data_IF_159417359145
#
_entry.id   IF_159417359145
#
_cell.length_a   1.000
_cell.length_b   1.000
_cell.length_c   1.000
_cell.angle_alpha   90.00
_cell.angle_beta   90.00
_cell.angle_gamma   90.00
#
_symmetry.space_group_name_H-M   'P 1'
#
loop_
_entity.id
_entity.type
_entity.pdbx_description
1 polymer ?
#
# COMPACT_ATOMS: atom_id res chain seq x y z
N UNK A 1 8.52 -7.41 42.66
CA UNK A 1 8.10 -8.01 42.64
C UNK A 1 6.65 -7.90 41.85
N UNK A 2 5.88 -8.40 43.14
CA UNK A 2 3.73 -7.95 43.39
C UNK A 2 3.63 -7.15 42.67
N UNK A 3 3.90 -5.49 42.78
CA UNK A 3 3.86 -4.54 42.16
C UNK A 3 3.56 -4.38 40.65
N UNK A 4 4.81 -5.15 40.26
CA UNK A 4 4.82 -5.21 38.81
C UNK A 4 3.96 -6.32 38.46
N UNK A 5 3.65 -7.47 38.57
CA UNK A 5 2.81 -8.39 38.61
C UNK A 5 1.50 -8.28 38.64
N UNK A 6 1.28 -7.09 39.33
CA UNK A 6 -0.30 -6.39 39.88
C UNK A 6 -0.76 -5.39 38.39
N UNK A 7 0.40 -5.06 38.26
CA UNK A 7 0.53 -3.85 36.84
C UNK A 7 0.39 -4.45 35.23
N UNK A 8 1.11 -5.66 35.27
CA UNK A 8 1.13 -6.69 34.37
C UNK A 8 -0.63 -7.01 33.76
N UNK A 9 -0.77 -7.70 34.89
CA UNK A 9 -2.02 -8.42 34.51
C UNK A 9 -3.35 -7.21 35.08
N UNK A 10 -3.15 -6.34 35.49
CA UNK A 10 -4.36 -5.03 35.05
C UNK A 10 -3.88 -4.63 33.61
N UNK A 11 -2.99 -4.52 33.13
CA UNK A 11 -3.08 -3.99 31.41
C UNK A 11 -2.98 -5.13 30.84
N UNK A 12 -3.38 -6.44 30.87
CA UNK A 12 -3.28 -7.86 30.20
C UNK A 12 -5.30 -7.25 29.99
N UNK A 13 -5.53 -7.48 31.60
CA UNK A 13 -7.02 -7.60 31.82
C UNK A 13 -7.67 -6.02 30.59
N UNK A 14 -6.73 -5.01 30.79
CA UNK A 14 -7.72 -3.76 29.83
C UNK A 14 -7.29 -3.93 28.28
N UNK A 15 -6.64 -5.17 28.07
CA UNK A 15 -6.02 -5.52 26.72
C UNK A 15 -7.28 -6.60 26.08
N UNK A 16 -7.18 -7.52 26.97
CA UNK A 16 -8.20 -8.51 26.71
C UNK A 16 -9.84 -8.26 26.58
N UNK A 17 -9.73 -7.06 27.67
CA UNK A 17 -11.66 -6.45 27.80
C UNK A 17 -11.64 -5.34 26.08
N UNK A 18 -10.67 -4.98 25.93
CA UNK A 18 -10.57 -4.53 24.30
C UNK A 18 -10.65 -5.37 23.27
N UNK A 19 -9.55 -6.76 23.17
CA UNK A 19 -9.61 -7.28 21.65
C UNK A 19 -10.76 -8.46 21.74
N UNK A 20 -11.29 -8.89 23.10
CA UNK A 20 -12.40 -9.60 22.92
C UNK A 20 -13.69 -9.36 22.08
N UNK A 21 -14.12 -8.11 23.02
CA UNK A 21 -15.19 -7.27 22.46
C UNK A 21 -14.99 -7.49 20.80
N UNK A 22 -14.51 -6.81 20.44
CA UNK A 22 -13.74 -6.14 18.91
C UNK A 22 -13.36 -7.70 17.99
N UNK A 23 -13.23 -8.43 18.45
CA UNK A 23 -12.97 -10.13 17.97
C UNK A 23 -14.36 -10.75 17.66
N UNK A 24 -14.89 -10.62 18.54
CA UNK A 24 -16.39 -11.30 18.91
C UNK A 24 -17.41 -10.35 18.19
N UNK A 25 -17.52 -9.26 17.26
CA UNK A 25 -18.15 -8.33 16.92
C UNK A 25 -17.71 -8.53 15.39
N UNK A 26 -16.31 -8.79 15.10
CA UNK A 26 -15.78 -9.18 13.69
C UNK A 26 -16.44 -10.39 13.31
N UNK A 27 -16.53 -11.42 14.22
CA UNK A 27 -17.04 -12.59 13.54
C UNK A 27 -18.20 -12.48 13.46
N UNK A 28 -18.94 -11.82 14.31
CA UNK A 28 -20.79 -11.55 13.90
C UNK A 28 -21.07 -10.78 12.53
N UNK A 29 -20.37 -9.83 12.27
CA UNK A 29 -20.32 -8.87 11.08
C UNK A 29 -19.84 -10.15 10.11
N UNK A 30 -18.90 -11.22 9.99
CA UNK A 30 -18.62 -12.00 8.90
C UNK A 30 -19.35 -13.28 9.03
N UNK A 31 -20.06 -13.25 9.99
CA UNK A 31 -21.11 -14.09 9.94
C UNK A 31 -22.59 -13.67 9.31
N UNK A 32 -22.52 -12.06 9.05
CA UNK A 32 -24.10 -11.78 8.37
C UNK A 32 -23.45 -11.03 7.51
N UNK A 33 -21.89 -11.00 6.98
CA UNK A 33 -21.68 -10.71 5.40
C UNK A 33 -21.68 -11.83 4.46
N UNK A 34 -21.04 -13.00 4.92
CA UNK A 34 -20.83 -14.84 4.52
C UNK A 34 -21.59 -15.17 4.75
N UNK A 35 -22.41 -15.19 5.85
CA UNK A 35 -23.27 -16.76 5.82
C UNK A 35 -22.80 -17.95 6.45
N UNK A 36 -21.60 -17.58 6.91
CA UNK A 36 -20.50 -18.66 7.46
C UNK A 36 -19.85 -17.91 8.55
N UNK A 37 -20.03 -18.79 9.74
CA UNK A 37 -18.78 -18.15 10.61
C UNK A 37 -17.09 -18.21 9.88
N UNK A 38 -16.71 -17.06 10.29
CA UNK A 38 -15.41 -17.10 10.06
C UNK A 38 -14.52 -16.69 11.10
N UNK A 39 -13.43 -16.65 11.02
CA UNK A 39 -12.40 -15.68 11.85
C UNK A 39 -10.95 -15.20 11.01
N UNK A 40 -11.51 -14.02 10.80
CA UNK A 40 -10.61 -13.15 9.60
C UNK A 40 -9.16 -13.04 9.55
N UNK A 41 -9.03 -13.09 11.25
CA UNK A 41 -7.80 -13.15 11.46
C UNK A 41 -7.11 -14.28 11.54
N UNK A 42 -7.73 -15.46 11.67
CA UNK A 42 -7.47 -16.53 11.49
C UNK A 42 -6.82 -17.30 9.83
N UNK A 43 -7.80 -16.90 9.66
CA UNK A 43 -7.42 -17.16 7.98
C UNK A 43 -6.56 -16.39 7.21
N UNK A 44 -6.44 -15.07 7.53
CA UNK A 44 -5.23 -14.22 7.14
C UNK A 44 -3.88 -14.89 7.18
N UNK A 45 -3.56 -15.44 9.03
CA UNK A 45 -2.55 -15.93 9.35
C UNK A 45 -2.19 -17.43 8.76
N UNK A 46 -3.77 -18.08 8.79
CA UNK A 46 -3.48 -19.51 7.51
C UNK A 46 -2.76 -18.76 6.43
N UNK A 47 -3.44 -17.98 5.83
CA UNK A 47 -3.23 -17.82 4.29
C UNK A 47 -1.76 -17.12 3.97
N UNK A 48 -1.26 -16.01 4.93
CA UNK A 48 -0.41 -15.49 4.64
C UNK A 48 0.73 -16.31 5.24
N UNK A 49 1.35 -16.68 6.34
CA UNK A 49 2.35 -17.48 7.14
C UNK A 49 2.25 -19.10 7.07
N UNK A 50 1.34 -19.56 6.79
CA UNK A 50 1.40 -20.82 7.32
C UNK A 50 1.08 -21.39 5.37
N UNK A 51 0.27 -21.43 4.95
CA UNK A 51 0.20 -21.74 3.33
C UNK A 51 1.07 -20.55 2.37
N UNK A 52 1.97 -19.43 2.99
CA UNK A 52 2.84 -18.51 1.91
C UNK A 52 2.08 -17.80 0.69
N UNK A 53 1.02 -18.08 0.33
CA UNK A 53 -0.06 -17.72 -0.11
C UNK A 53 0.02 -16.07 -0.39
N UNK A 54 0.42 -14.85 0.26
CA UNK A 54 1.09 -14.22 0.29
C UNK A 54 1.98 -13.59 -1.05
N UNK A 55 3.22 -14.66 -0.99
CA UNK A 55 4.52 -14.97 -2.28
C UNK A 55 4.09 -15.24 -3.82
N UNK A 56 2.58 -15.57 -3.94
CA UNK A 56 1.62 -15.48 -5.20
C UNK A 56 1.48 -13.93 -6.03
N UNK A 57 1.48 -13.06 -5.10
CA UNK A 57 1.54 -11.27 -5.32
C UNK A 57 2.90 -10.56 -5.62
N UNK A 58 3.83 -11.99 -5.41
CA UNK A 58 5.27 -11.39 -5.87
C UNK A 58 5.98 -11.03 -4.28
N UNK A 59 7.21 -11.47 -4.38
CA UNK A 59 8.28 -11.38 -3.15
C UNK A 59 9.26 -10.45 -3.33
N UNK A 60 9.34 -9.87 -2.28
CA UNK A 60 10.68 -8.03 -1.69
C UNK A 60 11.52 -8.95 -0.90
N UNK A 61 12.36 -8.59 -1.24
CA UNK A 61 13.76 -8.60 0.19
C UNK A 61 12.94 -8.25 0.98
N UNK A 62 13.85 -8.76 2.57
CA UNK A 62 13.29 -8.66 3.77
C UNK A 62 13.77 -7.04 4.26
N UNK A 63 14.49 -6.25 3.84
CA UNK A 63 14.83 -5.36 4.13
C UNK A 63 13.79 -4.38 3.24
N UNK A 64 13.21 -4.37 2.13
CA UNK A 64 11.71 -3.60 1.37
C UNK A 64 12.09 -2.56 2.25
N UNK A 65 11.10 -3.07 3.37
CA UNK A 65 10.43 -1.90 4.42
C UNK A 65 11.53 -0.77 4.73
N UNK A 66 12.72 -1.00 5.03
CA UNK A 66 13.66 0.03 5.49
C UNK A 66 14.63 0.88 4.46
N UNK A 67 14.66 0.37 3.11
CA UNK A 67 15.25 0.39 2.21
C UNK A 67 14.62 1.29 1.10
N UNK A 68 13.29 0.82 1.01
CA UNK A 68 12.55 1.34 -0.58
C UNK A 68 11.00 1.86 0.26
N UNK A 69 10.49 1.09 1.11
CA UNK A 69 8.88 1.28 1.92
C UNK A 69 9.09 2.66 2.39
N UNK A 70 9.93 2.90 3.42
CA UNK A 70 9.61 3.81 4.31
C UNK A 70 10.92 5.11 3.43
N UNK A 71 11.50 4.94 2.99
CA UNK A 71 12.33 6.17 1.95
C UNK A 71 11.22 6.70 0.81
N UNK A 72 10.34 5.90 -0.19
CA UNK A 72 9.24 6.19 -0.12
C UNK A 72 7.83 6.82 0.14
N UNK A 73 7.64 6.71 0.78
CA UNK A 73 6.63 7.05 1.64
C UNK A 73 7.39 8.74 2.72
N UNK A 74 8.18 8.27 3.21
CA UNK A 74 8.76 9.72 4.15
C UNK A 74 9.29 10.79 3.38
N UNK A 75 9.36 10.04 1.52
CA UNK A 75 10.19 11.31 0.92
C UNK A 75 11.06 12.25 1.12
N UNK A 76 11.66 13.46 1.26
CA UNK A 76 12.46 14.24 1.42
C UNK A 76 12.78 13.83 3.19
N UNK A 77 11.16 13.44 3.94
CA UNK A 77 11.44 13.45 5.76
C UNK A 77 12.06 12.35 5.92
N UNK A 78 12.75 11.52 4.96
CA UNK A 78 13.65 10.39 5.35
C UNK A 78 14.90 10.69 6.20
N UNK A 79 15.38 11.54 5.70
CA UNK A 79 17.13 12.21 6.40
C UNK A 79 16.47 12.91 8.16
N UNK A 80 15.57 13.37 7.76
CA UNK A 80 14.92 13.82 9.01
C UNK A 80 14.80 12.93 10.49
N UNK A 81 13.62 12.02 9.51
CA UNK A 81 13.76 10.33 10.78
C UNK A 81 14.99 9.85 11.19
N UNK A 82 15.99 9.61 10.71
CA UNK A 82 17.34 9.21 10.57
C UNK A 82 17.46 9.68 11.29
N UNK A 83 18.27 11.01 11.27
CA UNK A 83 18.76 12.29 12.13
C UNK A 83 18.45 12.45 13.78
N UNK A 84 16.71 12.09 13.76
CA UNK A 84 16.12 11.78 14.89
C UNK A 84 16.21 10.74 15.71
N UNK A 85 16.67 9.36 15.13
CA UNK A 85 16.85 7.98 15.58
C UNK A 85 18.15 8.55 15.98
N UNK A 86 19.03 8.42 15.00
CA UNK A 86 21.06 8.77 15.80
C UNK A 86 20.94 9.78 16.50
N UNK A 87 20.14 11.12 16.78
CA UNK A 87 20.44 11.89 17.65
C UNK A 87 20.03 11.12 19.15
N UNK A 88 18.74 10.57 18.79
CA UNK A 88 18.34 9.86 19.81
C UNK A 88 18.93 8.71 20.49
N UNK A 89 19.45 8.06 20.03
CA UNK A 89 20.25 7.15 20.29
C UNK A 89 22.27 7.57 21.02
N UNK A 90 22.39 8.62 20.47
CA UNK A 90 23.28 9.08 20.69
C UNK A 90 23.57 10.00 22.04
N UNK A 91 22.31 10.72 22.42
CA UNK A 91 22.30 11.87 23.29
C UNK A 91 21.31 11.51 24.20
N UNK A 92 20.66 10.14 24.10
CA UNK A 92 19.18 9.85 24.82
C UNK A 92 17.97 11.05 25.16
N UNK A 93 16.92 10.10 25.55
CA UNK A 93 16.20 10.86 25.43
C UNK A 93 16.46 12.29 26.30
N UNK A 94 16.84 12.52 27.35
CA UNK A 94 16.58 13.65 28.19
C UNK A 94 17.45 14.65 27.40
N UNK A 95 18.48 14.58 26.67
CA UNK A 95 18.85 15.85 25.95
C UNK A 95 18.02 16.34 24.75
N UNK A 96 17.38 14.67 23.98
CA UNK A 96 16.40 15.34 22.68
C UNK A 96 15.01 16.04 23.31
N UNK A 97 15.11 15.94 24.69
CA UNK A 97 13.60 16.49 25.76
C UNK A 97 13.93 17.95 25.83
N UNK A 98 15.00 17.98 26.54
CA UNK A 98 15.42 19.42 26.64
C UNK A 98 15.75 20.22 25.31
N UNK A 99 16.40 20.26 23.91
CA UNK A 99 16.27 20.82 23.25
C UNK A 99 14.67 21.12 22.38
N UNK A 100 13.60 19.72 22.52
CA UNK A 100 12.15 20.29 22.38
C UNK A 100 11.68 21.59 23.58
N UNK A 101 12.02 20.92 24.32
CA UNK A 101 10.97 21.95 25.41
C UNK A 101 11.79 23.51 26.35
N UNK A 102 10.95 23.99 26.06
CA UNK A 102 12.05 25.72 26.42
C UNK A 102 11.25 25.92 28.11
N UNK A 103 10.88 24.94 29.06
CA UNK A 103 10.43 25.13 30.06
C UNK A 103 11.19 23.96 30.89
N UNK A 104 11.73 24.26 31.73
CA UNK A 104 12.65 23.56 33.12
C UNK A 104 11.60 23.40 33.97
N UNK A 105 10.87 21.93 33.90
CA UNK A 105 10.01 21.58 34.53
C UNK A 105 10.40 20.32 34.91
N UNK A 106 10.27 20.96 36.48
CA UNK A 106 11.61 19.75 37.38
C UNK A 106 10.60 18.48 37.30
N UNK A 107 11.31 17.46 36.27
CA UNK A 107 11.11 16.22 36.60
C UNK A 107 12.53 15.57 37.22
N UNK A 108 11.51 14.86 38.36
CA UNK A 108 12.65 13.76 38.98
C UNK A 108 13.76 13.39 38.65
N UNK A 109 14.79 13.36 38.91
CA UNK A 109 16.21 13.10 38.69
C UNK A 109 16.07 11.68 38.18
N UNK A 110 15.22 10.81 39.14
CA UNK A 110 14.99 9.79 39.02
C UNK A 110 14.23 9.09 37.20
N UNK A 111 14.75 10.37 36.36
CA UNK A 111 13.47 9.17 35.04
C UNK A 111 14.45 8.59 33.97
N UNK A 112 14.73 7.16 34.78
CA UNK A 112 15.95 6.16 33.68
C UNK A 112 15.94 6.66 32.50
N UNK A 113 16.79 6.30 31.89
CA UNK A 113 17.52 6.31 30.29
C UNK A 113 16.38 5.10 29.85
N UNK A 114 15.33 4.68 30.16
CA UNK A 114 14.59 3.72 29.73
C UNK A 114 13.88 3.72 28.29
N UNK A 115 14.20 3.29 27.10
CA UNK A 115 13.55 3.73 26.13
C UNK A 115 12.23 2.97 26.05
N UNK A 116 11.49 2.18 26.82
CA UNK A 116 9.81 1.67 26.50
C UNK A 116 9.51 3.02 28.12
N UNK A 117 9.74 4.21 28.30
CA UNK A 117 9.62 4.89 29.37
C UNK A 117 9.42 6.68 28.77
N UNK A 118 9.87 6.47 27.51
CA UNK A 118 10.18 7.71 27.00
C UNK A 118 8.87 7.45 25.82
N UNK A 119 8.46 8.73 25.70
CA UNK A 119 7.20 8.43 24.91
C UNK A 119 7.63 8.33 22.76
N UNK A 120 8.87 8.95 22.99
CA UNK A 120 9.54 8.74 21.35
C UNK A 120 10.37 7.25 21.35
N UNK A 121 10.84 7.15 22.53
CA UNK A 121 11.58 5.88 22.59
C UNK A 121 10.20 4.81 22.30
N UNK A 122 9.04 4.85 22.40
CA UNK A 122 7.99 4.10 22.77
C UNK A 122 7.68 3.88 20.87
N UNK A 123 7.04 5.03 20.18
CA UNK A 123 6.86 5.25 19.06
C UNK A 123 8.49 4.64 18.41
N UNK A 124 9.83 4.68 18.68
CA UNK A 124 10.79 3.65 17.43
C UNK A 124 10.79 2.36 18.13
N UNK A 125 10.38 1.92 19.20
CA UNK A 125 9.81 0.62 19.23
C UNK A 125 8.78 -0.08 18.70
N UNK A 126 7.42 0.46 18.49
CA UNK A 126 6.27 0.66 17.73
C UNK A 126 6.94 0.57 15.97
N UNK A 127 7.42 1.30 15.40
CA UNK A 127 8.06 1.54 14.36
C UNK A 127 8.89 0.22 14.36
N UNK A 128 10.26 0.21 14.88
CA UNK A 128 10.93 -0.97 15.08
C UNK A 128 10.33 -2.14 14.93
N UNK A 129 9.31 -2.86 15.70
CA UNK A 129 8.83 -3.90 15.67
C UNK A 129 7.56 -4.50 14.33
N UNK A 130 6.70 -3.17 14.03
CA UNK A 130 5.77 -3.50 13.04
C UNK A 130 6.87 -3.91 12.17
N UNK A 131 8.01 -2.92 11.89
CA UNK A 131 8.96 -3.14 10.56
C UNK A 131 9.24 -4.68 10.20
N UNK A 132 10.17 -5.08 11.70
CA UNK A 132 10.39 -6.32 12.16
C UNK A 132 9.63 -7.73 11.49
N UNK A 133 8.06 -7.70 12.24
CA UNK A 133 7.35 -8.54 12.00
C UNK A 133 7.41 -8.40 10.26
N UNK A 134 6.61 -7.41 9.77
CA UNK A 134 6.09 -7.31 7.98
C UNK A 134 7.36 -7.93 7.39
N UNK A 135 8.68 -6.99 7.78
CA UNK A 135 9.71 -7.90 7.00
C UNK A 135 10.03 -9.47 7.14
N UNK A 136 9.53 -9.95 7.50
CA UNK A 136 9.44 -11.89 7.86
C UNK A 136 8.39 -11.76 6.62
N UNK A 137 7.33 -11.19 6.06
CA UNK A 137 6.72 -11.64 5.32
C UNK A 137 7.15 -11.63 3.66
N UNK A 138 6.85 -12.56 2.43
CA UNK A 138 7.94 -12.25 1.90
C UNK A 138 6.86 -11.27 0.93
N UNK A 139 5.30 -11.27 0.77
CA UNK A 139 5.00 -10.09 -0.02
C UNK A 139 4.85 -8.92 1.03
N UNK A 140 5.31 -7.73 0.73
CA UNK A 140 5.38 -6.42 0.83
C UNK A 140 4.53 -5.27 0.18
N UNK A 141 3.57 -4.77 1.11
CA UNK A 141 3.01 -3.57 0.46
C UNK A 141 3.44 -2.12 1.35
N UNK A 142 3.31 -0.94 0.73
CA UNK A 142 3.04 0.24 0.98
C UNK A 142 2.17 0.38 2.55
N UNK A 143 0.73 -0.60 2.10
CA UNK A 143 -0.25 0.35 3.02
C UNK A 143 -0.30 -0.38 4.58
N UNK A 144 0.40 -1.52 4.28
CA UNK A 144 1.05 -2.53 5.72
C UNK A 144 1.54 -1.54 6.66
N UNK A 145 2.77 -0.24 6.22
CA UNK A 145 3.02 0.22 7.06
C UNK A 145 2.59 1.97 7.41
N UNK A 146 1.48 2.03 6.32
CA UNK A 146 0.71 3.58 6.47
C UNK A 146 0.37 3.73 7.96
N UNK A 147 0.09 3.28 9.09
CA UNK A 147 -0.28 3.64 10.44
C UNK A 147 1.14 4.24 11.04
N UNK A 148 2.65 3.95 10.64
CA UNK A 148 3.52 4.27 10.94
C UNK A 148 3.86 5.49 10.46
N UNK A 149 3.15 6.04 9.09
CA UNK A 149 4.25 7.51 8.62
C UNK A 149 3.46 8.43 9.62
N UNK A 150 2.31 9.10 10.55
CA UNK A 150 2.26 9.48 11.61
C UNK A 150 3.86 10.06 12.87
N UNK A 151 3.56 8.46 13.18
CA UNK A 151 4.84 8.41 13.90
C UNK A 151 5.99 8.93 13.48
N UNK A 152 6.64 8.56 12.51
CA UNK A 152 7.69 8.98 11.95
C UNK A 152 7.45 10.29 11.73
N UNK A 153 6.91 10.79 10.81
CA UNK A 153 6.72 12.12 10.42
C UNK A 153 6.24 13.86 11.76
N UNK A 154 6.33 12.82 13.44
CA UNK A 154 6.59 13.29 14.60
C UNK A 154 7.75 13.88 15.01
N UNK A 155 8.78 12.82 14.51
CA UNK A 155 10.58 13.09 14.52
C UNK A 155 10.92 13.98 13.46
N UNK A 156 10.56 13.71 11.93
CA UNK A 156 10.68 14.68 11.24
C UNK A 156 10.28 16.18 11.43
N UNK A 157 9.21 16.68 12.45
CA UNK A 157 8.76 17.53 12.84
C UNK A 157 9.95 18.49 13.91
N UNK A 158 10.18 17.45 15.26
CA UNK A 158 10.99 17.95 15.96
C UNK A 158 12.75 18.50 15.55
N UNK A 159 12.87 17.40 14.43
CA UNK A 159 14.81 17.87 13.85
C UNK A 159 14.03 19.32 13.24
N UNK A 160 13.03 19.62 12.23
CA UNK A 160 12.84 20.49 11.65
C UNK A 160 12.69 21.95 12.67
N UNK A 161 12.10 22.02 13.72
CA UNK A 161 11.93 23.01 14.87
C UNK A 161 13.91 23.09 15.26
N UNK A 162 14.46 21.66 15.75
CA UNK A 162 15.93 21.72 16.22
C UNK A 162 16.53 22.60 15.45
N UNK A 163 16.37 22.36 14.11
CA UNK A 163 17.18 22.91 12.78
C UNK A 163 16.72 24.79 12.42
N UNK A 164 15.72 25.12 13.15
CA UNK A 164 15.33 26.52 12.75
C UNK A 164 15.72 26.55 14.17
N UNK A 165 16.19 26.54 15.32
CA UNK A 165 16.43 27.30 16.71
C UNK A 165 17.90 27.09 16.68
N UNK A 166 18.28 25.99 16.36
CA UNK A 166 20.29 25.65 16.33
C UNK A 166 20.97 26.46 14.98
N UNK A 167 20.33 25.64 14.06
CA UNK A 167 20.79 25.89 12.78
C UNK A 167 21.96 24.95 12.59
N UNK A 168 22.99 24.82 11.45
CA UNK A 168 23.59 24.38 11.10
C UNK A 168 25.07 25.26 11.01
N UNK A 169 26.05 24.86 11.85
CA UNK A 169 27.12 25.71 11.76
C UNK A 169 28.18 25.98 10.97
N UNK A 170 27.38 25.51 9.93
CA UNK A 170 27.39 25.83 8.41
C UNK A 170 26.86 27.44 7.98
N UNK A 171 27.41 28.05 7.15
CA UNK A 171 27.61 29.22 6.37
C UNK A 171 26.14 29.88 6.08
N UNK A 172 24.90 29.06 6.51
CA UNK A 172 23.74 29.17 6.52
C UNK A 172 22.85 30.96 7.39
N UNK A 173 21.75 31.13 6.76
CA UNK A 173 21.69 32.50 7.28
C UNK A 173 20.93 32.57 8.58
N UNK A 174 21.53 33.50 9.13
CA UNK A 174 21.85 33.47 10.75
C UNK A 174 20.26 33.76 11.32
N UNK A 175 19.26 34.13 10.63
CA UNK A 175 18.05 34.27 11.14
C UNK A 175 16.89 33.27 11.20
N UNK A 176 16.59 33.37 12.33
CA UNK A 176 15.22 32.10 12.30
C UNK A 176 13.99 31.92 11.53
N UNK A 177 13.65 33.25 10.87
CA UNK A 177 12.87 33.32 10.19
C UNK A 177 13.28 33.07 9.31
N UNK A 178 14.17 33.55 8.28
CA UNK A 178 14.68 32.65 7.12
C UNK A 178 14.89 31.04 7.57
N UNK A 179 15.63 30.73 7.90
CA UNK A 179 15.78 29.20 8.55
C UNK A 179 14.07 28.70 8.14
N UNK A 180 13.55 28.94 8.72
CA UNK A 180 11.91 28.80 8.91
C UNK A 180 11.34 28.98 7.23
N UNK A 181 11.69 29.74 6.67
CA UNK A 181 10.48 30.05 5.49
C UNK A 181 11.84 29.42 4.58
N UNK A 182 12.67 28.73 4.42
CA UNK A 182 13.58 27.93 4.01
C UNK A 182 13.32 26.89 3.63
N UNK A 183 12.74 25.79 4.88
CA UNK A 183 12.87 24.56 5.39
C UNK A 183 10.85 24.69 4.59
N UNK A 184 10.41 25.50 4.49
CA UNK A 184 8.86 25.64 4.34
C UNK A 184 8.86 25.52 2.62
N UNK A 185 10.04 26.55 2.07
CA UNK A 185 9.60 26.25 0.45
C UNK A 185 10.34 25.03 0.05
N UNK A 186 11.34 24.17 0.65
CA UNK A 186 11.95 23.13 0.32
C UNK A 186 10.81 22.18 0.07
N UNK A 187 9.56 21.80 1.15
CA UNK A 187 8.89 20.69 1.49
C UNK A 187 7.79 20.88 0.72
N UNK A 188 7.74 22.15 0.39
CA UNK A 188 6.35 22.69 -0.68
C UNK A 188 6.96 21.94 -2.39
N UNK A 189 8.12 22.88 -2.44
CA UNK A 189 8.73 22.22 -3.81
C UNK A 189 9.15 21.12 -4.02
N UNK A 190 9.32 20.54 -2.95
CA UNK A 190 9.41 18.67 -3.09
C UNK A 190 7.95 18.11 -2.85
N UNK A 191 7.25 18.26 -2.84
CA UNK A 191 6.06 17.89 -2.17
C UNK A 191 4.50 17.47 -2.75
N UNK A 192 4.98 19.17 -3.46
CA UNK A 192 3.75 19.22 -4.28
C UNK A 192 3.58 18.93 -5.92
N UNK A 193 5.18 18.90 -6.46
CA UNK A 193 4.99 18.45 -7.99
C UNK A 193 5.00 17.29 -7.68
N UNK A 194 5.42 16.18 -6.67
CA UNK A 194 5.33 15.12 -6.84
C UNK A 194 4.10 14.60 -6.58
N UNK A 195 3.20 15.28 -5.97
CA UNK A 195 1.97 14.85 -5.32
C UNK A 195 0.99 15.41 -6.95
N UNK A 196 1.49 16.55 -7.67
CA UNK A 196 0.56 16.78 -8.70
C UNK A 196 0.72 15.21 -9.78
N UNK A 197 2.16 15.42 -9.82
CA UNK A 197 2.23 14.08 -10.97
C UNK A 197 2.21 12.51 -10.86
N UNK A 198 2.44 12.51 -9.17
CA UNK A 198 1.42 10.55 -8.60
C UNK A 198 0.24 10.68 -8.79
N UNK A 199 -0.86 12.00 -8.74
CA UNK A 199 -2.11 12.01 -8.92
C UNK A 199 -2.78 12.41 -10.05
N UNK A 200 -1.73 13.31 -11.58
CA UNK A 200 -2.67 13.43 -12.52
C UNK A 200 -2.03 12.83 -13.39
N UNK A 201 -1.01 12.22 -13.28
CA UNK A 201 -0.24 11.63 -14.28
C UNK A 201 0.47 10.23 -14.38
N UNK A 202 1.01 9.33 -13.04
CA UNK A 202 1.13 8.68 -12.57
C UNK A 202 0.08 7.11 -12.83
N UNK A 203 -0.04 6.43 -13.72
CA UNK A 203 -0.57 5.06 -14.08
C UNK A 203 -2.11 5.97 -14.04
N UNK A 204 -2.22 6.76 -14.66
CA UNK A 204 -3.71 7.22 -15.49
C UNK A 204 -4.27 6.83 -16.43
N UNK A 205 -2.90 6.40 -17.37
CA UNK A 205 -3.49 5.01 -18.30
C UNK A 205 -4.96 4.17 -18.38
N UNK A 206 -4.91 3.40 -17.40
CA UNK A 206 -6.11 2.71 -16.84
C UNK A 206 -7.68 3.64 -17.21
N UNK A 207 -7.00 4.63 -15.95
CA UNK A 207 -8.48 5.48 -16.04
C UNK A 207 -8.79 6.38 -17.10
N UNK A 208 -8.23 6.63 -18.13
CA UNK A 208 -8.37 7.00 -19.69
C UNK A 208 -8.61 6.01 -20.05
N UNK A 209 -8.37 4.93 -20.48
CA UNK A 209 -9.09 3.92 -21.28
C UNK A 209 -10.68 3.80 -21.18
N UNK A 210 -10.80 3.62 -19.83
CA UNK A 210 -12.43 3.64 -19.74
C UNK A 210 -12.95 4.51 -19.76
N UNK A 211 -12.83 5.75 -19.50
CA UNK A 211 -13.62 6.92 -19.90
C UNK A 211 -13.78 7.06 -21.34
N UNK A 212 -12.33 6.58 -22.29
CA UNK A 212 -13.06 6.48 -23.70
C UNK A 212 -13.51 5.88 -23.83
N UNK A 213 -13.68 4.51 -23.28
CA UNK A 213 -14.54 3.21 -23.66
C UNK A 213 -16.06 3.81 -23.15
N UNK A 214 -16.37 4.47 -21.85
CA UNK A 214 -17.72 4.99 -21.37
C UNK A 214 -18.37 6.07 -22.94
N UNK A 215 -17.30 6.61 -23.09
CA UNK A 215 -17.46 7.56 -24.21
C UNK A 215 -18.03 7.13 -25.58
N UNK A 216 -17.12 6.04 -26.47
CA UNK A 216 -17.81 5.19 -27.50
C UNK A 216 -19.20 4.48 -26.94
N UNK A 217 -19.48 3.92 -25.66
CA UNK A 217 -20.36 3.77 -25.30
C UNK A 217 -21.70 4.44 -25.43
N UNK A 218 -21.72 5.81 -25.31
CA UNK A 218 -22.98 6.77 -24.24
C UNK A 218 -23.74 6.49 -25.70
N UNK A 219 -23.73 6.39 -26.50
CA UNK A 219 -24.89 6.28 -28.09
C UNK A 219 -25.48 4.89 -28.01
N UNK A 220 -25.02 3.50 -27.54
CA UNK A 220 -25.14 2.49 -27.81
C UNK A 220 -26.14 2.17 -26.33
N UNK A 221 -27.58 0.82 -26.88
CA UNK A 221 -27.82 -0.19 -25.98
C UNK A 221 -26.95 -1.46 -24.83
N UNK A 222 -27.16 -0.78 -23.72
CA UNK A 222 -26.22 -1.55 -22.97
C UNK A 222 -26.58 -3.20 -23.11
N UNK A 223 -27.20 -4.14 -23.53
CA UNK A 223 -27.63 -5.45 -23.93
C UNK A 223 -26.79 -5.76 -25.23
N UNK A 224 -26.35 -4.24 -26.13
CA UNK A 224 -25.86 -5.04 -27.70
C UNK A 224 -24.44 -4.48 -27.38
N UNK A 225 -23.72 -4.24 -25.89
CA UNK A 225 -22.30 -4.72 -26.13
C UNK A 225 -21.40 -5.32 -24.64
N UNK A 226 -20.62 -5.60 -25.23
CA UNK A 226 -19.62 -6.50 -24.63
C UNK A 226 -18.03 -6.02 -24.03
N UNK A 227 -17.70 -5.80 -23.43
CA UNK A 227 -16.19 -5.33 -23.12
C UNK A 227 -15.34 -7.01 -22.67
N UNK A 228 -14.33 -7.19 -23.08
CA UNK A 228 -13.38 -8.02 -23.54
C UNK A 228 -11.98 -7.55 -22.87
N UNK A 229 -11.38 -7.05 -21.56
CA UNK A 229 -10.18 -6.45 -21.20
C UNK A 229 -8.90 -7.39 -21.03
N UNK A 230 -8.26 -7.67 -22.29
CA UNK A 230 -7.14 -8.44 -22.24
C UNK A 230 -5.66 -7.29 -22.18
N UNK A 231 -5.90 -6.78 -21.11
CA UNK A 231 -5.10 -6.09 -20.21
C UNK A 231 -4.76 -6.96 -18.81
N UNK A 232 -3.42 -6.79 -18.56
CA UNK A 232 -3.07 -7.19 -17.04
C UNK A 232 -4.16 -7.17 -16.09
N UNK A 233 -4.41 -8.07 -15.36
CA UNK A 233 -5.13 -7.78 -13.49
C UNK A 233 -4.59 -6.74 -13.46
N UNK A 234 -6.38 -6.09 -12.73
CA UNK A 234 -6.04 -4.64 -11.73
C UNK A 234 -5.65 -3.74 -12.48
N UNK A 235 -5.35 -3.74 -14.07
CA UNK A 235 -5.07 -2.46 -14.26
C UNK A 235 -5.76 -0.95 -14.47
N UNK A 236 -7.45 -1.86 -14.64
CA UNK A 236 -8.55 -0.46 -15.38
C UNK A 236 -9.38 -1.25 -14.16
N UNK A 237 -10.27 -0.14 -13.72
CA UNK A 237 -11.43 -0.44 -13.03
C UNK A 237 -12.61 -0.57 -13.82
N UNK A 238 -13.02 -1.86 -13.24
CA UNK A 238 -14.35 -2.61 -14.38
C UNK A 238 -15.33 -2.27 -14.38
N UNK A 239 -16.54 -2.55 -14.20
CA UNK A 239 -18.16 -1.90 -14.17
C UNK A 239 -18.13 -0.51 -12.78
N UNK A 240 -17.65 -1.24 -11.73
CA UNK A 240 -17.58 0.33 -10.85
C UNK A 240 -17.34 1.82 -11.10
N UNK A 241 -16.45 1.60 -12.26
CA UNK A 241 -16.09 3.08 -12.85
C UNK A 241 -17.20 3.11 -14.00
N UNK A 242 -17.53 2.53 -15.10
CA UNK A 242 -18.39 2.46 -16.02
C UNK A 242 -19.95 2.75 -15.63
N UNK A 243 -20.29 2.48 -14.40
CA UNK A 243 -21.52 2.82 -13.80
C UNK A 243 -23.01 2.30 -15.01
N UNK A 244 -22.34 0.81 -15.92
CA UNK A 244 -23.65 0.38 -16.76
C UNK A 244 -23.52 -1.08 -16.39
N UNK A 245 -24.79 -1.33 -16.72
CA UNK A 245 -25.30 -3.27 -16.66
C UNK A 245 -24.70 -4.14 -18.41
N UNK A 246 -23.00 -3.98 -18.50
CA UNK A 246 -23.01 -4.50 -19.24
C UNK A 246 -22.28 -5.89 -19.19
N UNK A 247 -22.19 -6.44 -19.78
CA UNK A 247 -20.86 -7.74 -19.93
C UNK A 247 -19.54 -7.37 -20.18
N UNK A 248 -18.76 -7.59 -18.83
CA UNK A 248 -17.12 -6.89 -18.75
C UNK A 248 -16.58 -7.67 -18.42
N UNK A 249 -15.71 -8.74 -19.45
CA UNK A 249 -14.68 -9.74 -19.20
C UNK A 249 -13.40 -9.34 -18.82
N UNK A 250 -12.90 -9.55 -17.94
CA UNK A 250 -11.53 -9.13 -17.58
C UNK A 250 -10.64 -10.78 -17.48
N UNK A 251 -9.55 -11.01 -17.75
CA UNK A 251 -8.35 -11.89 -17.63
C UNK A 251 -8.53 -12.08 -16.18
N UNK A 252 -8.97 -13.57 -15.69
CA UNK A 252 -8.75 -13.65 -13.98
C UNK A 252 -7.06 -14.19 -14.12
N UNK A 253 -6.44 -13.92 -12.64
CA UNK A 253 -5.32 -14.07 -12.03
C UNK A 253 -5.55 -14.24 -10.01
N UNK A 254 -6.59 -14.95 -10.03
CA UNK A 254 -6.75 -15.55 -9.18
C UNK A 254 -6.52 -17.19 -8.75
N UNK A 255 -5.71 -16.85 -7.44
CA UNK A 255 -5.28 -18.56 -6.96
C UNK A 255 -6.55 -19.45 -6.71
N UNK A 256 -5.75 -19.99 -7.08
CA UNK A 256 -6.60 -21.79 -6.74
C UNK A 256 -6.47 -21.79 -5.59
N UNK A 257 -7.09 -21.68 -4.20
CA UNK A 257 -6.71 -21.78 -2.98
C UNK A 257 -6.64 -22.94 -2.32
N UNK A 258 -7.44 -23.77 -3.38
CA UNK A 258 -7.48 -24.84 -3.40
C UNK A 258 -6.47 -25.79 -3.71
N UNK A 259 -5.71 -25.42 -4.59
CA UNK A 259 -4.36 -26.10 -4.84
C UNK A 259 -3.25 -25.36 -4.06
N UNK A 260 -2.83 -24.27 -3.92
CA UNK A 260 -2.49 -23.40 -2.69
C UNK A 260 -2.11 -24.21 -1.62
N UNK A 261 -3.19 -24.77 -0.66
CA UNK A 261 -3.56 -25.43 0.52
C UNK A 261 -2.49 -26.91 0.53
N UNK A 262 -2.66 -27.59 -1.08
CA UNK A 262 -1.72 -28.88 -1.43
C UNK A 262 -0.01 -28.62 -1.31
N UNK A 263 0.08 -27.63 -1.46
CA UNK A 263 1.84 -27.20 -1.58
C UNK A 263 2.25 -27.42 -2.80
N UNK A 264 1.93 -27.97 -4.09
CA UNK A 264 2.09 -28.49 -5.36
C UNK A 264 1.96 -27.55 -6.43
N UNK A 265 1.62 -26.10 -6.21
CA UNK A 265 1.00 -25.21 -7.08
C UNK A 265 2.11 -24.42 -7.46
N UNK A 266 2.72 -24.61 -8.42
CA UNK A 266 3.60 -23.11 -9.84
C UNK A 266 1.96 -22.73 -10.15
N UNK A 267 1.49 -21.38 -9.70
CA UNK A 267 0.30 -20.60 -10.07
C UNK A 267 0.11 -20.11 -11.47
N UNK A 268 -0.57 -20.59 -12.81
CA UNK A 268 -0.66 -20.72 -13.80
C UNK A 268 -2.05 -20.22 -13.98
N UNK A 269 -2.16 -19.12 -14.50
CA UNK A 269 -3.80 -18.18 -14.58
C UNK A 269 -4.27 -17.92 -15.84
N UNK A 270 -5.26 -17.57 -15.80
CA UNK A 270 -5.73 -17.08 -17.15
C UNK A 270 -4.88 -16.37 -18.15
N UNK A 271 -4.38 -14.94 -17.27
CA UNK A 271 -3.89 -14.40 -17.89
C UNK A 271 -2.36 -14.77 -18.63
N UNK A 272 -1.40 -15.88 -17.58
CA UNK A 272 -0.44 -15.86 -17.58
C UNK A 272 -0.93 -17.07 -19.35
N UNK A 273 -1.77 -17.63 -19.62
CA UNK A 273 -2.00 -18.54 -20.39
C UNK A 273 -1.99 -17.84 -21.56
N UNK A 274 -2.74 -16.73 -21.42
CA UNK A 274 -3.11 -15.58 -22.51
C UNK A 274 -1.92 -14.72 -22.94
N UNK A 275 -1.19 -14.27 -21.87
CA UNK A 275 0.47 -13.74 -22.53
C UNK A 275 1.48 -14.93 -23.05
N UNK A 276 1.14 -16.02 -22.36
CA UNK A 276 2.09 -17.13 -23.21
C UNK A 276 1.82 -17.67 -24.84
N UNK A 277 0.49 -17.39 -24.48
CA UNK A 277 0.43 -17.71 -26.63
C UNK A 277 -1.18 -16.81 -26.59
N UNK A 278 -1.45 -15.75 -27.11
CA UNK A 278 -2.68 -15.12 -26.79
C UNK A 278 -3.44 -15.05 -28.28
N UNK A 279 -2.76 -16.01 -29.33
CA UNK A 279 -3.54 -16.34 -30.61
C UNK A 279 -3.95 -17.63 -30.37
N UNK A 280 -3.71 -18.59 -29.69
CA UNK A 280 -4.21 -19.80 -29.23
C UNK A 280 -5.18 -19.43 -28.32
N UNK A 281 -5.10 -18.34 -26.92
CA UNK A 281 -5.65 -18.27 -26.34
C UNK A 281 -7.45 -17.49 -27.15
N UNK A 282 -7.37 -16.69 -27.43
CA UNK A 282 -8.28 -16.11 -28.52
C UNK A 282 -8.94 -16.54 -29.22
N UNK A 283 -8.19 -18.31 -30.48
CA UNK A 283 -9.18 -18.62 -30.96
C UNK A 283 -9.80 -19.68 -30.38
N UNK A 284 -9.44 -20.26 -29.16
CA UNK A 284 -10.54 -20.92 -28.31
C UNK A 284 -11.59 -20.33 -27.36
N UNK A 285 -11.26 -18.75 -26.79
CA UNK A 285 -11.98 -17.94 -26.75
C UNK A 285 -13.46 -17.27 -27.65
N UNK A 286 -12.57 -17.27 -28.94
CA UNK A 286 -13.68 -16.75 -30.46
C UNK A 286 -14.08 -18.06 -30.51
N UNK A 287 -14.46 -19.05 -30.25
CA UNK A 287 -15.15 -20.71 -30.34
C UNK A 287 -16.23 -20.42 -29.09
N UNK A 288 -15.99 -19.97 -28.29
CA UNK A 288 -17.05 -19.57 -26.98
C UNK A 288 -17.88 -18.65 -26.91
N UNK A 289 -17.15 -17.39 -27.82
CA UNK A 289 -18.55 -16.23 -28.33
C UNK A 289 -19.13 -16.42 -29.28
N UNK A 290 -18.69 -17.70 -30.29
CA UNK A 290 -19.41 -17.66 -31.67
C UNK A 290 -21.09 -17.73 -31.26
N UNK A 291 -21.55 -18.25 -30.34
CA UNK A 291 -23.02 -18.17 -30.44
C UNK A 291 -23.81 -16.58 -29.93
N UNK A 292 -23.13 -15.39 -29.76
CA UNK A 292 -23.74 -14.70 -29.67
C UNK A 292 -23.66 -13.31 -30.83
N UNK A 293 -24.22 -13.47 -32.32
CA UNK A 293 -24.26 -13.02 -33.60
C UNK A 293 -24.34 -11.50 -32.99
N UNK A 294 -25.41 -10.75 -32.24
CA UNK A 294 -26.06 -9.81 -32.28
C UNK A 294 -25.08 -8.37 -31.08
N UNK A 295 -23.90 -8.65 -31.01
CA UNK A 295 -22.97 -7.86 -29.72
C UNK A 295 -21.92 -7.32 -30.37
N UNK A 296 -21.99 -6.13 -29.71
CA UNK A 296 -20.41 -5.18 -29.88
C UNK A 296 -19.37 -5.55 -29.20
N UNK A 297 -18.24 -5.85 -29.67
CA UNK A 297 -17.33 -6.58 -28.65
C UNK A 297 -16.43 -4.77 -28.33
N UNK A 298 -16.03 -4.56 -27.19
CA UNK A 298 -14.41 -3.63 -27.39
C UNK A 298 -13.72 -4.15 -26.70
N UNK A 299 -12.78 -4.78 -27.42
CA UNK A 299 -11.31 -5.62 -26.62
C UNK A 299 -10.18 -4.30 -26.30
N UNK A 300 -10.09 -3.79 -25.21
CA UNK A 300 -8.66 -3.01 -24.37
C UNK A 300 -7.53 -4.28 -24.25
N UNK A 301 -6.45 -3.69 -25.43
CA UNK A 301 -5.46 -4.47 -25.02
C UNK A 301 -4.08 -3.63 -25.36
N UNK A 302 -3.17 -3.93 -24.64
CA UNK A 302 -1.61 -3.34 -25.00
C UNK A 302 -1.42 -3.82 -26.16
N UNK A 303 -0.37 -2.66 -27.10
CA UNK A 303 -0.14 -2.51 -28.92
C UNK A 303 1.29 -3.87 -28.65
N UNK A 304 2.00 -4.04 -27.65
CA UNK A 304 2.73 -5.27 -27.88
C UNK A 304 2.34 -6.97 -27.76
N UNK A 305 0.98 -6.98 -27.75
CA UNK A 305 0.51 -8.70 -27.98
C UNK A 305 0.23 -8.75 -29.38
N UNK A 306 -0.01 -7.99 -30.36
CA UNK A 306 -0.09 -8.22 -31.60
C UNK A 306 0.96 -7.38 -32.20
N UNK A 307 2.32 -7.37 -31.87
CA UNK A 307 3.15 -7.03 -33.12
C UNK A 307 4.47 -7.56 -32.29
N UNK A 308 5.04 -8.61 -32.97
CA UNK A 308 6.33 -9.13 -33.07
C UNK A 308 7.42 -8.20 -33.71
N UNK A 309 7.00 -6.96 -34.21
CA UNK A 309 8.11 -6.36 -34.21
C UNK A 309 7.38 -4.96 -33.55
N UNK A 310 8.73 -4.13 -33.16
CA UNK A 310 8.68 -2.28 -32.58
C UNK A 310 8.27 -1.91 -31.75
N UNK A 311 9.28 -2.10 -30.67
CA UNK A 311 8.92 -1.01 -29.38
C UNK A 311 8.05 0.16 -29.58
N UNK A 312 7.01 0.17 -29.30
CA UNK A 312 5.98 1.37 -28.31
C UNK A 312 5.12 1.14 -27.90
N UNK A 313 4.41 1.18 -26.24
CA UNK A 313 3.20 0.75 -25.49
C UNK A 313 2.74 1.83 -25.86
N UNK A 314 1.75 1.61 -26.28
CA UNK A 314 0.35 1.69 -27.28
C UNK A 314 -1.17 1.32 -26.70
N UNK A 315 -1.63 1.56 -25.67
CA UNK A 315 -3.21 1.08 -26.00
C UNK A 315 -4.32 0.90 -26.91
N UNK A 316 -4.57 0.28 -27.26
CA UNK A 316 -5.37 -0.14 -28.53
C UNK A 316 -6.73 -0.87 -28.24
N UNK A 317 -8.06 -0.23 -28.53
CA UNK A 317 -8.94 -0.33 -28.39
C UNK A 317 -10.07 -0.66 -29.67
N UNK A 318 -10.52 -1.92 -29.86
CA UNK A 318 -10.76 -2.50 -31.48
C UNK A 318 -12.16 -3.07 -31.28
N UNK A 319 -13.19 -1.98 -32.10
CA UNK A 319 -14.79 -2.49 -31.74
C UNK A 319 -14.89 -3.61 -33.24
N UNK A 320 -14.67 -4.61 -32.59
CA UNK A 320 -15.61 -5.54 -33.75
C UNK A 320 -17.64 -5.75 -33.18
N UNK A 321 -17.33 -5.97 -34.70
CA UNK A 321 -18.71 -6.02 -34.93
C UNK A 321 -19.13 -7.53 -35.96
N UNK A 322 -19.62 -8.36 -35.53
CA UNK A 322 -20.17 -9.99 -36.24
C UNK A 322 -20.62 -9.20 -37.56
N UNK A 323 -20.24 -9.40 -38.95
CA UNK A 323 -20.26 -9.09 -40.61
C UNK A 323 -21.49 -9.50 -40.81
#
# INVERSE_FOLDING_TARGET
AKRFVGHFVYQIGIYLSIIVPCVVFSCILDRWTFNQWTVDQWNFIKFNFLFGGSGVYGVQPWHWYLSQGFTAMLLTQTPLVIIFIVMYFIFGPRLMRNLIIRKKTDYSKNSSNHLLSDPCGLCIVVIGWTVFWYSLLPHKEFRFIFPLIPLANYFAGIISVWFIRNGFRLHFPKSQHTRRQCLIWFIISTHIPLALYVCLVHQRGGLDAIKFLNQQMKNKLENEIAVVNLMPCHTVPSIGYLHRNISFKQLSCDPDLTKLALGNYRHIDEADLFYENPRLWLENYYLSLATEANINYFVPYFSQVVNTQKSQTNLMIFSCRKA
#
